data_IF_861076300747
#
_entry.id   IF_861076300747
#
_cell.length_a   1.000
_cell.length_b   1.000
_cell.length_c   1.000
_cell.angle_alpha   90.00
_cell.angle_beta   90.00
_cell.angle_gamma   90.00
#
_symmetry.space_group_name_H-M   'P 1'
#
loop_
_entity.id
_entity.type
_entity.pdbx_description
1 polymer ?
#
# COMPACT_ATOMS: atom_id res chain seq x y z
N UNK A 1 37.24 -57.05 37.42
CA UNK A 1 38.16 -56.41 36.70
C UNK A 1 38.10 -55.49 36.35
N UNK A 2 38.41 -54.40 37.21
CA UNK A 2 39.47 -53.04 37.10
C UNK A 2 40.08 -52.59 36.30
N UNK A 3 39.74 -51.26 35.72
CA UNK A 3 40.56 -50.06 35.34
C UNK A 3 40.99 -50.54 33.67
N UNK A 4 40.85 -49.31 33.14
CA UNK A 4 41.79 -48.34 33.21
C UNK A 4 41.19 -47.02 32.75
N UNK A 5 41.09 -45.78 33.44
CA UNK A 5 41.09 -44.49 32.55
C UNK A 5 41.95 -43.90 31.69
N UNK A 6 41.24 -42.84 31.40
CA UNK A 6 42.32 -42.02 30.60
C UNK A 6 41.78 -40.58 30.49
N UNK A 7 41.90 -39.50 31.66
CA UNK A 7 41.45 -38.11 31.52
C UNK A 7 42.76 -37.67 31.20
N UNK A 8 42.03 -36.66 30.20
CA UNK A 8 43.66 -34.85 29.79
C UNK A 8 42.56 -34.36 29.83
N UNK A 9 43.13 -33.10 30.75
CA UNK A 9 43.02 -31.63 31.15
C UNK A 9 43.62 -30.64 30.46
N UNK A 10 43.46 -29.76 30.16
CA UNK A 10 44.16 -28.15 29.89
C UNK A 10 44.34 -28.06 28.66
N UNK A 11 43.58 -26.82 27.88
CA UNK A 11 43.77 -25.38 28.59
C UNK A 11 42.91 -24.40 28.12
N UNK A 12 42.34 -23.43 28.66
CA UNK A 12 41.64 -22.25 28.53
C UNK A 12 43.09 -21.29 27.42
N UNK A 13 42.68 -20.43 26.63
CA UNK A 13 43.34 -19.53 26.21
C UNK A 13 42.37 -18.38 25.68
N UNK A 14 42.35 -17.09 26.44
CA UNK A 14 41.83 -15.92 26.30
C UNK A 14 42.56 -15.76 25.25
N UNK A 15 42.11 -15.09 24.02
CA UNK A 15 43.19 -13.76 23.18
C UNK A 15 41.91 -13.35 22.28
N UNK A 16 42.45 -11.92 23.17
CA UNK A 16 42.00 -10.20 22.39
C UNK A 16 43.22 -10.68 21.17
N UNK A 17 42.66 -10.21 20.09
CA UNK A 17 43.41 -9.50 18.52
C UNK A 17 43.15 -9.03 18.07
N UNK A 18 43.36 -7.74 17.84
CA UNK A 18 42.80 -6.43 16.57
C UNK A 18 43.41 -6.61 14.91
N UNK A 19 42.22 -6.23 14.01
CA UNK A 19 42.39 -6.67 12.83
C UNK A 19 43.52 -6.21 12.06
N UNK A 20 43.14 -6.35 10.65
CA UNK A 20 43.13 -5.42 9.73
C UNK A 20 42.19 -6.40 8.57
N UNK A 21 41.83 -5.99 7.46
CA UNK A 21 41.12 -5.93 6.22
C UNK A 21 39.85 -6.06 6.27
N UNK A 22 38.77 -4.72 6.19
CA UNK A 22 39.17 -4.04 4.76
C UNK A 22 38.85 -4.97 3.42
N UNK A 23 37.46 -5.20 3.20
CA UNK A 23 37.03 -4.88 1.45
C UNK A 23 35.72 -4.41 1.51
N UNK A 24 35.91 -3.34 0.73
CA UNK A 24 34.87 -3.29 -0.25
C UNK A 24 33.22 -2.33 -0.26
N UNK A 25 33.23 -1.59 -0.01
CA UNK A 25 32.40 -0.54 -0.95
C UNK A 25 31.66 -0.58 -1.02
N UNK A 26 30.41 0.14 -0.56
CA UNK A 26 28.70 0.52 -1.10
C UNK A 26 28.63 1.98 -0.31
N UNK A 27 29.11 2.81 -1.04
CA UNK A 27 28.44 3.96 -0.65
C UNK A 27 27.50 4.73 -0.72
N UNK A 28 26.64 5.38 -0.58
CA UNK A 28 25.82 6.25 -0.79
C UNK A 28 24.00 6.12 -0.82
N UNK A 29 23.20 6.75 -0.58
CA UNK A 29 22.95 8.22 0.12
C UNK A 29 22.50 8.22 1.68
N UNK A 30 22.50 8.86 2.62
CA UNK A 30 22.77 10.49 2.77
C UNK A 30 21.43 10.34 3.59
N UNK A 31 21.40 11.16 4.58
CA UNK A 31 20.13 11.31 5.53
C UNK A 31 19.43 12.09 4.89
N UNK A 32 18.47 11.89 4.11
CA UNK A 32 17.25 12.81 3.66
C UNK A 32 17.02 13.49 4.94
N UNK A 33 16.05 14.63 5.22
CA UNK A 33 15.52 15.43 5.90
C UNK A 33 14.33 14.66 5.62
N UNK A 34 13.59 14.03 6.60
CA UNK A 34 12.18 13.22 6.50
C UNK A 34 11.49 14.67 6.28
N UNK A 35 10.55 14.58 5.16
CA UNK A 35 9.52 15.26 4.55
C UNK A 35 8.68 15.70 6.10
N UNK A 36 9.19 16.90 6.36
CA UNK A 36 8.79 17.24 7.74
C UNK A 36 7.16 17.19 7.41
N UNK A 37 6.28 16.07 8.66
CA UNK A 37 5.04 16.65 8.43
C UNK A 37 4.52 17.53 8.82
N UNK A 38 3.14 18.28 8.27
CA UNK A 38 2.59 19.48 8.81
C UNK A 38 1.82 19.10 10.16
N UNK A 39 1.41 17.73 10.37
CA UNK A 39 0.27 17.27 11.54
C UNK A 39 -0.93 17.60 10.98
N UNK A 40 -1.15 18.03 9.50
CA UNK A 40 -2.40 17.26 9.18
C UNK A 40 -2.97 16.21 8.48
N UNK A 41 -3.69 15.88 8.59
CA UNK A 41 -4.11 14.34 8.14
C UNK A 41 -5.67 14.43 7.99
N UNK A 42 -6.08 13.83 6.99
CA UNK A 42 -7.27 13.32 6.41
C UNK A 42 -8.07 12.19 6.56
N UNK A 43 -8.81 11.63 6.37
CA UNK A 43 -9.93 10.04 6.75
C UNK A 43 -11.36 10.31 5.91
N UNK A 44 -11.10 8.89 4.99
CA UNK A 44 -11.77 8.25 4.37
C UNK A 44 -12.60 7.01 4.76
N UNK A 45 -13.58 6.58 4.30
CA UNK A 45 -14.20 5.34 5.17
C UNK A 45 -14.95 4.73 3.86
N UNK A 46 -14.38 3.42 3.63
CA UNK A 46 -15.26 2.79 2.81
C UNK A 46 -16.47 2.07 3.89
N UNK A 47 -17.83 1.86 3.53
CA UNK A 47 -18.42 1.02 3.78
C UNK A 47 -19.24 1.56 5.39
N UNK A 48 -19.33 0.92 6.44
CA UNK A 48 -19.56 -0.32 6.36
C UNK A 48 -20.62 -1.16 5.68
N UNK A 49 -20.24 -2.33 5.30
CA UNK A 49 -21.56 -3.20 4.57
C UNK A 49 -21.50 -4.69 4.73
N UNK A 50 -22.89 -5.30 4.77
CA UNK A 50 -22.87 -6.43 5.64
C UNK A 50 -22.93 -7.43 4.67
N UNK A 51 -22.21 -8.63 4.28
CA UNK A 51 -22.07 -9.11 3.27
C UNK A 51 -21.85 -11.10 3.91
N UNK A 52 -23.79 -11.08 3.18
CA UNK A 52 -24.04 -12.62 3.59
C UNK A 52 -22.64 -13.74 2.99
N UNK A 53 -22.99 -15.03 4.03
CA UNK A 53 -21.59 -16.00 3.43
C UNK A 53 -22.13 -16.28 1.83
N UNK A 54 -21.02 -16.86 1.38
CA UNK A 54 -20.22 -17.38 0.09
C UNK A 54 -20.27 -15.80 -0.91
N UNK A 55 -20.23 -14.43 0.00
CA UNK A 55 -20.55 -13.97 -1.28
C UNK A 55 -19.45 -12.85 -1.21
N UNK A 56 -19.20 -12.19 -2.99
CA UNK A 56 -17.98 -11.80 -3.34
C UNK A 56 -18.57 -10.87 -3.87
N UNK A 57 -17.96 -9.50 -4.07
CA UNK A 57 -18.58 -7.76 -5.21
C UNK A 57 -17.37 -7.23 -5.47
N UNK A 58 -17.70 -6.79 -5.59
CA UNK A 58 -16.42 -5.10 -6.14
C UNK A 58 -17.21 -4.32 -6.49
N UNK A 59 -17.02 -3.15 -5.27
CA UNK A 59 -18.22 -1.76 -5.02
C UNK A 59 -17.27 -0.54 -4.81
N UNK A 60 -17.85 0.56 -5.83
CA UNK A 60 -17.09 1.79 -5.30
C UNK A 60 -17.45 2.79 -4.45
N UNK A 61 -17.22 3.86 -3.60
CA UNK A 61 -18.06 5.15 -3.29
C UNK A 61 -16.81 6.16 -3.93
N UNK A 62 -17.12 7.88 -3.97
CA UNK A 62 -16.78 8.56 -4.34
C UNK A 62 -17.05 9.69 -3.46
N UNK A 63 -15.50 9.78 -2.90
CA UNK A 63 -15.79 10.78 -1.25
C UNK A 63 -14.86 12.58 -1.93
N UNK A 64 -15.03 13.64 -1.60
CA UNK A 64 -14.32 14.25 -1.52
C UNK A 64 -13.66 14.92 0.03
N UNK A 65 -12.22 14.70 -0.16
CA UNK A 65 -12.01 15.47 0.85
C UNK A 65 -11.72 16.48 1.40
N UNK A 66 -11.83 17.01 2.92
CA UNK A 66 -12.31 18.40 3.25
C UNK A 66 -10.89 19.18 3.23
N UNK A 67 -9.82 19.08 2.00
CA UNK A 67 -8.92 19.72 2.25
C UNK A 67 -9.31 21.10 1.28
N UNK A 68 -9.31 22.27 2.26
CA UNK A 68 -9.50 23.92 1.44
C UNK A 68 -8.91 24.49 0.87
N UNK A 69 -7.35 24.02 0.84
CA UNK A 69 -6.04 24.06 0.04
C UNK A 69 -5.37 23.04 -0.65
N UNK A 70 -4.62 23.03 -1.73
CA UNK A 70 -4.09 22.06 -2.05
C UNK A 70 -2.77 21.57 -1.02
N UNK A 71 -2.86 20.26 -0.98
CA UNK A 71 -1.98 19.85 -0.17
C UNK A 71 -1.06 18.61 -0.54
N UNK A 72 0.30 18.43 0.18
CA UNK A 72 0.92 17.32 -0.15
C UNK A 72 0.94 15.92 0.76
N UNK A 73 0.23 14.89 0.20
CA UNK A 73 0.58 13.42 0.67
C UNK A 73 1.11 13.07 0.70
N UNK A 74 1.91 12.66 1.77
CA UNK A 74 3.50 11.81 1.69
C UNK A 74 3.25 10.34 2.17
N UNK A 75 2.02 10.40 3.11
CA UNK A 75 1.77 8.93 3.44
C UNK A 75 0.42 8.29 3.48
N UNK A 76 0.03 7.38 3.26
CA UNK A 76 -1.43 6.62 3.60
C UNK A 76 -0.96 5.59 4.64
N UNK A 77 -2.15 5.45 5.66
CA UNK A 77 -2.23 4.20 6.14
C UNK A 77 -3.89 3.79 5.94
N UNK A 78 -3.60 2.60 5.64
CA UNK A 78 -5.41 2.03 5.00
C UNK A 78 -5.13 0.82 6.22
N UNK A 79 -6.60 0.50 6.94
CA UNK A 79 -7.28 -0.38 7.76
C UNK A 79 -8.22 -0.87 7.00
N UNK A 80 -8.25 -2.34 6.66
CA UNK A 80 -9.62 -3.04 6.31
C UNK A 80 -9.89 -4.39 7.47
N UNK A 81 -11.52 -4.46 7.68
CA UNK A 81 -12.17 -5.22 7.90
C UNK A 81 -12.22 -6.61 7.59
N UNK A 82 -12.16 -7.35 8.70
CA UNK A 82 -12.76 -8.92 8.07
C UNK A 82 -13.83 -9.13 6.87
N UNK A 83 -13.24 -9.72 5.90
CA UNK A 83 -14.19 -9.83 4.49
C UNK A 83 -13.53 -8.95 3.49
N UNK A 84 -12.74 -8.31 3.44
CA UNK A 84 -12.12 -7.08 2.48
C UNK A 84 -11.20 -8.46 1.75
N UNK A 85 -10.80 -8.09 0.46
CA UNK A 85 -9.95 -9.28 0.02
C UNK A 85 -8.83 -8.20 -1.16
N UNK A 86 -9.63 -6.62 -1.36
CA UNK A 86 -8.30 -5.45 -1.65
C UNK A 86 -9.06 -4.16 -2.03
N UNK A 87 -8.36 -2.91 -0.99
CA UNK A 87 -8.95 -1.79 -1.30
C UNK A 87 -8.03 -1.22 -2.10
N UNK A 88 -8.61 -0.57 -3.41
CA UNK A 88 -7.77 0.72 -4.21
C UNK A 88 -8.33 2.05 -4.04
N UNK A 89 -7.14 2.90 -3.30
CA UNK A 89 -7.14 4.19 -3.54
C UNK A 89 -6.92 5.20 -4.82
N UNK A 90 -8.27 5.70 -5.49
CA UNK A 90 -7.90 6.29 -6.55
C UNK A 90 -7.72 7.78 -6.08
N UNK A 91 -6.94 8.76 -6.90
CA UNK A 91 -6.77 9.98 -6.91
C UNK A 91 -7.54 10.08 -8.18
N UNK A 92 -8.78 11.24 -8.12
CA UNK A 92 -9.43 11.24 -9.13
C UNK A 92 -9.82 12.19 -9.61
N UNK A 93 -9.69 12.99 -10.60
CA UNK A 93 -9.45 14.31 -11.48
C UNK A 93 -10.77 14.71 -12.23
N UNK A 94 -11.41 13.17 -12.47
CA UNK A 94 -12.07 13.26 -13.27
C UNK A 94 -14.21 13.52 -12.91
N UNK A 95 -14.39 13.42 -12.00
CA UNK A 95 -15.71 13.14 -10.89
C UNK A 95 -15.55 14.30 -10.27
N UNK A 96 -16.51 14.61 -10.31
CA UNK A 96 -17.01 15.90 -9.40
C UNK A 96 -17.93 15.50 -8.40
N UNK A 97 -18.75 14.60 -8.38
CA UNK A 97 -19.86 14.25 -7.43
C UNK A 97 -19.74 13.27 -6.43
N UNK A 98 -19.64 13.57 -5.26
CA UNK A 98 -20.00 12.20 -4.64
C UNK A 98 -21.04 11.34 -4.09
N UNK A 99 -20.68 10.32 -4.30
CA UNK A 99 -21.23 8.58 -4.25
C UNK A 99 -20.40 8.29 -3.30
N UNK A 100 -21.56 8.23 -1.67
CA UNK A 100 -21.51 7.67 -0.64
C UNK A 100 -21.73 6.42 -0.36
N UNK A 101 -22.67 5.91 -1.01
CA UNK A 101 -23.52 4.57 -1.25
C UNK A 101 -22.15 3.74 -2.23
N UNK A 102 -22.18 2.35 -1.71
CA UNK A 102 -21.69 1.39 -2.19
C UNK A 102 -22.20 0.96 -3.57
N UNK A 103 -21.84 1.43 -4.55
CA UNK A 103 -22.30 1.01 -6.24
C UNK A 103 -21.69 -0.06 -6.54
N UNK A 104 -22.19 -1.17 -7.45
CA UNK A 104 -20.91 -2.15 -8.42
C UNK A 104 -20.02 -1.21 -8.88
N UNK A 105 -19.23 -2.18 -9.27
CA UNK A 105 -17.86 -0.83 -10.30
C UNK A 105 -17.23 -1.90 -11.44
N UNK A 106 -16.57 -1.54 -12.55
CA UNK A 106 -15.94 -2.43 -13.05
C UNK A 106 -14.25 -2.12 -12.33
N UNK A 107 -13.43 -3.41 -11.74
CA UNK A 107 -12.45 -3.56 -11.10
C UNK A 107 -11.32 -2.46 -11.78
N UNK A 108 -10.23 -2.06 -11.12
CA UNK A 108 -9.15 -1.28 -11.73
C UNK A 108 -9.40 -0.50 -13.24
N UNK A 109 -10.63 0.12 -13.21
CA UNK A 109 -11.27 0.85 -14.31
C UNK A 109 -9.99 2.26 -14.19
N UNK A 110 -9.53 2.36 -12.85
CA UNK A 110 -8.87 3.56 -12.58
C UNK A 110 -7.19 3.51 -13.08
N UNK A 111 -6.91 2.25 -12.92
CA UNK A 111 -5.34 1.83 -13.04
C UNK A 111 -5.48 1.28 -14.38
N UNK A 112 -6.70 1.09 -14.95
CA UNK A 112 -6.41 0.08 -17.01
C UNK A 112 -6.89 1.38 -17.79
N UNK A 113 -7.59 2.63 -17.37
CA UNK A 113 -7.46 3.95 -17.57
C UNK A 113 -6.55 4.42 -18.82
N UNK A 114 -6.02 4.90 -19.74
CA UNK A 114 -5.29 5.50 -20.15
C UNK A 114 -4.84 7.42 -20.22
N UNK A 115 -6.78 7.44 -19.63
CA UNK A 115 -6.07 9.03 -19.32
C UNK A 115 -5.52 9.51 -18.26
N UNK A 116 -4.93 8.79 -17.30
CA UNK A 116 -4.60 9.34 -16.26
C UNK A 116 -5.18 10.17 -15.06
N UNK A 117 -6.39 10.50 -15.30
CA UNK A 117 -7.27 11.35 -14.77
C UNK A 117 -7.78 10.72 -13.53
N UNK A 118 -7.88 9.44 -13.64
CA UNK A 118 -7.91 8.30 -12.68
C UNK A 118 -6.79 7.57 -11.94
N UNK A 119 -6.40 8.21 -10.99
CA UNK A 119 -4.74 7.10 -10.89
C UNK A 119 -5.47 6.56 -9.62
N UNK A 120 -4.58 5.22 -9.56
CA UNK A 120 -4.34 4.76 -8.30
C UNK A 120 -2.91 5.29 -7.76
N UNK A 121 -3.32 5.42 -6.17
CA UNK A 121 -2.32 5.61 -5.59
C UNK A 121 -1.66 5.05 -4.10
N UNK A 122 -3.20 3.63 -3.98
CA UNK A 122 -2.69 2.83 -2.88
C UNK A 122 -3.37 1.65 -3.69
N UNK A 123 -2.76 0.49 -3.51
CA UNK A 123 -3.69 -0.99 -3.87
C UNK A 123 -3.07 -1.98 -2.83
N UNK A 124 -3.91 -2.57 -1.89
CA UNK A 124 -3.61 -2.86 -0.59
C UNK A 124 -4.87 -4.35 -0.05
N UNK A 125 -4.21 -5.26 -0.05
CA UNK A 125 -4.62 -6.70 0.86
C UNK A 125 -4.16 -6.79 2.07
N UNK A 126 -3.47 -5.84 2.36
CA UNK A 126 -3.03 -6.21 4.21
C UNK A 126 -4.12 -5.32 4.99
N UNK A 127 -4.45 -5.68 6.24
CA UNK A 127 -5.14 -5.61 7.18
C UNK A 127 -4.56 -4.71 7.88
N UNK A 128 -3.60 -3.98 7.86
CA UNK A 128 -2.60 -2.98 8.01
C UNK A 128 -1.92 -2.75 7.65
N UNK A 129 -2.10 -1.74 6.55
CA UNK A 129 -1.01 -1.11 5.79
C UNK A 129 -0.61 0.36 5.50
N UNK A 130 0.72 0.80 5.93
CA UNK A 130 1.25 1.98 6.31
C UNK A 130 2.12 2.27 4.87
N UNK A 131 2.01 3.15 3.92
CA UNK A 131 2.55 3.43 2.44
C UNK A 131 3.42 4.89 3.20
N UNK A 132 4.50 4.83 3.10
CA UNK A 132 5.89 6.03 2.95
C UNK A 132 5.88 6.29 1.73
N UNK A 133 6.00 6.68 1.11
CA UNK A 133 6.83 7.34 0.13
C UNK A 133 8.22 8.10 0.28
N UNK A 134 9.04 8.01 -0.51
CA UNK A 134 10.44 8.18 -1.03
C UNK A 134 10.53 9.57 -0.09
N UNK A 135 11.86 9.95 0.48
CA UNK A 135 12.03 11.21 0.59
C UNK A 135 11.76 12.05 -0.15
N UNK A 136 11.03 13.44 -0.14
CA UNK A 136 10.68 14.90 -1.00
C UNK A 136 9.75 13.89 -2.03
N UNK A 137 9.53 12.89 -1.78
CA UNK A 137 8.10 12.33 -3.16
C UNK A 137 6.76 12.52 -2.10
N UNK A 138 5.69 13.13 -2.91
CA UNK A 138 4.27 13.48 -2.46
C UNK A 138 3.67 13.33 -3.50
N UNK A 139 2.25 13.00 -3.76
CA UNK A 139 1.24 12.86 -4.37
C UNK A 139 0.60 14.39 -4.00
N UNK A 140 0.01 15.31 -5.14
CA UNK A 140 -0.33 16.72 -4.52
C UNK A 140 -2.19 16.57 -5.14
N UNK A 141 -2.81 16.86 -3.76
CA UNK A 141 -4.01 16.77 -4.01
C UNK A 141 -4.41 18.46 -4.67
N UNK A 142 -5.43 18.54 -4.98
CA UNK A 142 -5.99 19.88 -5.16
C UNK A 142 -6.98 20.39 -4.17
N UNK A 143 -7.29 21.27 -3.85
CA UNK A 143 -8.49 21.31 -3.09
C UNK A 143 -10.08 21.03 -3.30
N UNK A 144 -10.09 20.28 -2.05
CA UNK A 144 -11.21 19.21 -2.02
C UNK A 144 -11.07 18.37 -3.12
N UNK A 145 -10.24 17.57 -2.73
CA UNK A 145 -9.68 16.53 -4.23
C UNK A 145 -10.64 15.25 -4.27
N UNK A 146 -11.11 14.57 -4.84
CA UNK A 146 -12.09 13.59 -5.18
C UNK A 146 -11.20 12.65 -5.11
N UNK A 147 -11.70 11.75 -4.05
CA UNK A 147 -11.03 10.28 -3.80
C UNK A 147 -12.13 9.27 -4.39
N UNK A 148 -11.91 8.41 -5.10
CA UNK A 148 -12.47 6.90 -5.62
C UNK A 148 -12.02 6.06 -4.58
N UNK A 149 -12.47 5.12 -3.88
CA UNK A 149 -12.50 3.90 -3.19
C UNK A 149 -13.19 2.81 -3.51
N UNK A 150 -12.22 1.87 -4.13
CA UNK A 150 -12.96 0.87 -4.76
C UNK A 150 -12.71 -0.94 -3.78
N UNK A 151 -13.32 -1.38 -2.95
CA UNK A 151 -13.82 -2.50 -2.68
C UNK A 151 -13.86 -3.51 -3.06
N UNK A 152 -12.52 -4.49 -2.90
CA UNK A 152 -13.38 -5.82 -3.42
C UNK A 152 -13.46 -6.64 -2.37
N UNK A 153 -14.76 -7.37 -2.30
CA UNK A 153 -14.34 -8.05 -0.78
C UNK A 153 -15.26 -9.63 -1.00
N UNK A 154 -14.58 -10.23 0.01
CA UNK A 154 -15.38 -11.97 -0.38
C UNK A 154 -15.32 -12.26 0.78
N UNK A 155 -16.85 -12.66 1.85
CA UNK A 155 -16.97 -13.64 2.37
C UNK A 155 -16.99 -14.86 2.24
N UNK A 156 -15.86 -15.85 2.94
CA UNK A 156 -15.29 -16.59 2.71
C UNK A 156 -16.41 -17.89 4.18
N UNK A 157 -16.51 -17.25 4.89
CA UNK A 157 -17.52 -17.56 6.24
C UNK A 157 -18.84 -18.10 5.73
N UNK A 158 -19.33 -18.79 6.79
CA UNK A 158 -20.16 -19.20 6.99
C UNK A 158 -21.38 -18.34 8.05
N UNK A 159 -20.91 -17.55 8.06
CA UNK A 159 -21.86 -16.21 8.75
C UNK A 159 -21.52 -14.60 8.39
N UNK A 160 -22.44 -13.64 8.31
CA UNK A 160 -22.58 -12.36 8.41
C UNK A 160 -21.21 -11.84 8.47
N UNK A 161 -20.58 -10.94 7.72
CA UNK A 161 -19.73 -10.35 7.82
C UNK A 161 -19.17 -8.69 7.69
N UNK A 162 -18.87 -7.89 8.25
CA UNK A 162 -18.86 -6.49 8.25
C UNK A 162 -18.02 -5.68 7.51
N UNK A 163 -18.13 -5.76 6.75
CA UNK A 163 -16.50 -5.23 5.42
C UNK A 163 -16.69 -3.84 5.49
N UNK A 164 -15.39 -3.22 5.87
CA UNK A 164 -15.48 -1.85 5.97
C UNK A 164 -13.50 -1.65 5.79
N UNK A 165 -13.05 -0.26 4.47
CA UNK A 165 -11.92 0.32 4.68
C UNK A 165 -11.69 1.63 5.17
N UNK A 166 -10.56 1.85 5.89
CA UNK A 166 -9.95 3.55 6.39
C UNK A 166 -8.93 3.60 5.48
N UNK A 167 -9.10 4.63 5.27
CA UNK A 167 -7.81 5.31 4.41
C UNK A 167 -7.42 6.61 5.28
N UNK A 168 -6.34 6.22 5.18
CA UNK A 168 -5.90 8.48 6.03
C UNK A 168 -4.81 8.78 5.86
N UNK A 169 -5.10 10.16 5.07
CA UNK A 169 -3.76 11.06 4.31
C UNK A 169 -2.91 11.37 5.24
N UNK A 170 -1.85 11.71 4.85
CA UNK A 170 -0.75 12.22 5.90
C UNK A 170 -0.06 13.62 4.96
N UNK A 171 -0.04 14.75 5.84
CA UNK A 171 0.27 15.90 4.98
C UNK A 171 2.01 16.03 5.37
N UNK A 172 2.87 16.30 4.16
CA UNK A 172 4.15 17.38 4.22
C UNK A 172 4.19 18.22 3.96
N UNK A 173 5.02 18.97 4.79
CA UNK A 173 5.00 20.20 4.45
C UNK A 173 6.08 20.52 2.97
N UNK A 174 4.69 21.47 2.19
CA UNK A 174 5.34 21.69 0.61
C UNK A 174 6.37 22.16 0.41
N UNK A 175 7.18 22.89 1.31
CA UNK A 175 8.83 22.84 1.13
C UNK A 175 9.63 21.95 0.87
N UNK A 176 9.31 21.04 1.28
CA UNK A 176 9.88 19.85 1.28
C UNK A 176 9.96 18.82 0.17
N UNK A 177 8.82 19.16 -0.69
CA UNK A 177 8.18 18.05 -1.58
C UNK A 177 9.13 18.65 -2.96
N UNK A 178 9.96 17.91 -3.63
CA UNK A 178 10.54 17.83 -4.55
C UNK A 178 9.54 17.31 -6.22
N UNK A 179 9.30 16.07 -5.83
CA UNK A 179 9.24 15.33 -6.66
C UNK A 179 7.33 14.68 -6.30
N UNK A 180 6.40 14.73 -7.79
CA UNK A 180 5.45 14.11 -7.57
C UNK A 180 5.28 12.39 -7.72
N UNK A 181 4.58 11.95 -6.85
CA UNK A 181 4.35 10.70 -7.04
C UNK A 181 3.67 10.17 -7.95
N UNK A 182 3.76 8.75 -8.65
CA UNK A 182 2.94 8.37 -9.32
C UNK A 182 3.02 6.61 -9.36
N UNK A 183 1.87 6.12 -9.89
CA UNK A 183 2.04 4.53 -9.73
C UNK A 183 1.91 4.19 -11.59
N UNK A 184 3.26 3.37 -11.79
CA UNK A 184 3.00 2.79 -13.08
C UNK A 184 2.06 1.52 -13.08
N UNK A 185 1.18 1.38 -13.55
CA UNK A 185 0.33 0.19 -13.83
C UNK A 185 0.92 -0.41 -14.76
N UNK A 186 1.22 -1.61 -14.96
CA UNK A 186 1.28 -2.28 -16.04
C UNK A 186 0.90 -3.91 -16.00
N UNK A 187 0.93 -4.49 -17.33
CA UNK A 187 0.01 -5.76 -17.78
C UNK A 187 -0.05 -6.61 -19.39
N UNK A 188 -0.43 -7.19 -19.41
CA UNK A 188 -0.28 -7.51 -20.73
C UNK A 188 -2.23 -8.22 -20.57
N UNK A 189 -2.86 -7.09 -20.86
CA UNK A 189 -5.10 -7.31 -20.82
C UNK A 189 -5.07 -8.43 -22.03
N UNK A 190 -4.70 -8.51 -22.89
CA UNK A 190 -4.59 -9.37 -24.25
C UNK A 190 -3.96 -10.76 -24.34
N UNK A 191 -3.62 -11.29 -23.21
CA UNK A 191 -3.46 -12.79 -22.99
C UNK A 191 -3.95 -13.48 -23.35
N UNK A 192 -3.92 -14.56 -24.74
CA UNK A 192 -4.88 -15.77 -25.03
C UNK A 192 -4.28 -16.76 -25.27
N UNK A 193 -4.60 -17.60 -24.01
CA UNK A 193 -3.95 -19.09 -23.97
C UNK A 193 -4.93 -19.88 -24.29
N UNK A 194 -5.39 -20.69 -25.26
CA UNK A 194 -6.37 -21.32 -25.79
C UNK A 194 -6.56 -22.57 -24.78
N UNK A 195 -8.00 -22.95 -24.72
CA UNK A 195 -8.12 -24.44 -24.11
C UNK A 195 -7.11 -25.56 -23.97
N UNK A 196 -6.52 -25.80 -23.31
CA UNK A 196 -5.09 -26.78 -23.16
C UNK A 196 -3.86 -26.33 -23.48
N UNK A 197 -3.92 -25.44 -23.96
CA UNK A 197 -2.21 -24.85 -23.98
C UNK A 197 -1.65 -24.10 -23.73
N UNK A 198 -0.11 -24.05 -23.09
CA UNK A 198 0.61 -23.24 -21.87
C UNK A 198 1.73 -22.00 -23.52
N UNK A 199 1.51 -21.39 -22.68
CA UNK A 199 2.39 -20.16 -22.94
C UNK A 199 3.14 -19.55 -22.02
N UNK A 200 4.41 -19.39 -22.76
CA UNK A 200 5.51 -18.49 -22.02
C UNK A 200 5.68 -17.52 -21.80
N UNK A 201 5.84 -16.26 -21.25
CA UNK A 201 5.79 -15.42 -21.35
C UNK A 201 7.08 -14.69 -20.86
N UNK A 202 7.81 -13.53 -21.94
CA UNK A 202 9.19 -13.09 -21.36
C UNK A 202 9.24 -12.32 -20.97
#
# INVERSE_FOLDING_TARGET
>A
MRCLLLALTLSSLVACGKDPGDDGGGGGGGGGVDAGFTGESFRLTWGPVNVPPSKEDTQCIWLRLNNETEIKVHSLHNVLSGGSHHLIVYKDDMDTTEQTTPTPCEPFTGALNSSGMVAPIAITQKADDKIYLPDRVAYTFAPHQMVKLEMHYLNATDSTESVKGDVDFFVAKASDIDHEAAILFTGSPDIDIKAGKTASLH
#
